data_IF_247906036163
#
_entry.id   IF_247906036163
#
_cell.length_a   1.000
_cell.length_b   1.000
_cell.length_c   1.000
_cell.angle_alpha   90.00
_cell.angle_beta   90.00
_cell.angle_gamma   90.00
#
_symmetry.space_group_name_H-M   'P 1'
#
loop_
_entity.id
_entity.type
_entity.pdbx_description
1 polymer ?
#
# COMPACT_ATOMS: atom_id res chain seq x y z
N UNK A 1 -5.85 -6.79 -5.32
CA UNK A 1 -5.33 -6.34 -6.55
C UNK A 1 -4.93 -5.21 -7.29
N UNK A 2 -3.97 -4.97 -8.16
CA UNK A 2 -3.09 -3.53 -8.15
C UNK A 2 -3.38 -3.92 -9.75
N UNK A 3 -3.32 -4.40 -10.46
CA UNK A 3 -3.66 -4.53 -11.72
C UNK A 3 -4.97 -3.35 -12.07
N UNK A 4 -5.90 -3.27 -11.62
CA UNK A 4 -7.35 -2.94 -12.05
C UNK A 4 -6.62 -0.67 -12.08
N UNK A 5 -5.33 -0.99 -11.25
CA UNK A 5 -5.27 0.69 -11.17
C UNK A 5 -4.18 1.13 -12.09
N UNK A 6 -3.47 0.06 -13.32
CA UNK A 6 -2.25 0.12 -13.29
C UNK A 6 -2.46 1.48 -14.75
N UNK A 7 -3.83 1.64 -15.54
CA UNK A 7 -4.18 2.57 -16.33
C UNK A 7 -4.58 4.24 -15.61
N UNK A 8 -5.13 3.96 -14.52
CA UNK A 8 -5.51 5.05 -13.91
C UNK A 8 -4.89 5.36 -12.58
N UNK A 9 -3.44 5.08 -12.43
CA UNK A 9 -2.80 5.43 -11.78
C UNK A 9 -2.92 6.43 -11.32
N UNK A 10 -2.75 7.83 -11.76
CA UNK A 10 -2.65 9.63 -11.69
C UNK A 10 -3.74 9.62 -11.04
N UNK A 11 -5.27 9.44 -11.53
CA UNK A 11 -6.43 9.56 -10.91
C UNK A 11 -6.95 9.13 -9.59
N UNK A 12 -6.10 7.93 -9.00
CA UNK A 12 -6.88 6.68 -8.14
C UNK A 12 -5.49 6.28 -7.49
N UNK A 13 -5.94 6.48 -6.16
CA UNK A 13 -5.08 5.65 -5.20
C UNK A 13 -5.30 4.21 -4.48
N UNK A 14 -4.72 3.64 -4.15
CA UNK A 14 -4.89 2.22 -3.48
C UNK A 14 -4.79 2.56 -1.43
N UNK A 15 -6.24 2.02 -1.16
CA UNK A 15 -6.24 1.90 0.71
C UNK A 15 -5.81 0.47 0.74
N UNK A 16 -5.16 0.45 1.73
CA UNK A 16 -4.97 -1.03 2.33
C UNK A 16 -5.99 -0.96 3.49
N UNK A 17 -6.77 -2.04 3.28
CA UNK A 17 -7.88 -2.24 4.34
C UNK A 17 -6.97 -2.72 6.15
N UNK A 18 -8.37 -2.22 6.68
CA UNK A 18 -7.77 -2.00 8.27
C UNK A 18 -7.29 -3.66 8.62
N UNK A 19 -7.84 -4.74 8.30
CA UNK A 19 -7.73 -6.20 8.57
C UNK A 19 -6.51 -6.83 8.14
N UNK A 20 -5.54 -5.82 7.68
CA UNK A 20 -4.22 -6.56 6.55
C UNK A 20 -3.22 -6.26 7.80
N UNK A 21 -2.41 -7.59 8.51
CA UNK A 21 -1.08 -7.31 9.17
C UNK A 21 0.25 -6.78 8.95
N UNK A 22 1.25 -6.28 9.74
CA UNK A 22 1.86 -5.24 8.95
C UNK A 22 2.68 -5.79 7.86
N UNK A 23 2.95 -7.08 7.81
CA UNK A 23 3.75 -7.83 7.16
C UNK A 23 3.32 -8.17 5.66
N UNK A 24 2.20 -8.05 5.45
CA UNK A 24 1.07 -7.70 4.16
C UNK A 24 1.06 -6.33 3.26
N UNK A 25 1.21 -5.71 4.56
CA UNK A 25 0.97 -4.14 4.21
C UNK A 25 2.23 -3.71 3.80
N UNK A 26 3.34 -4.03 4.19
CA UNK A 26 4.42 -3.77 3.48
C UNK A 26 5.00 -4.27 2.05
N UNK A 27 4.61 -5.58 2.00
CA UNK A 27 4.61 -6.41 1.07
C UNK A 27 3.54 -5.60 -0.34
N UNK A 28 2.24 -5.28 0.25
CA UNK A 28 1.49 -4.14 -0.76
C UNK A 28 2.07 -2.87 -1.42
N UNK A 29 2.42 -2.23 -0.18
CA UNK A 29 3.08 -1.00 -0.35
C UNK A 29 4.40 -1.14 -1.54
N UNK A 30 5.22 -2.03 -1.05
CA UNK A 30 6.25 -2.77 -1.91
C UNK A 30 6.33 -2.81 -3.66
N UNK A 31 4.87 -3.90 -3.85
CA UNK A 31 4.21 -4.17 -5.21
C UNK A 31 4.11 -2.31 -5.64
N UNK A 32 3.07 -1.72 -5.17
CA UNK A 32 2.32 -0.05 -5.48
C UNK A 32 3.16 0.44 -5.83
N UNK A 33 5.32 0.62 -5.34
CA UNK A 33 5.73 1.03 -5.53
C UNK A 33 6.12 0.86 -7.05
N UNK A 34 6.53 -0.39 -7.12
CA UNK A 34 6.84 -1.26 -8.65
C UNK A 34 6.25 -1.02 -9.65
N UNK A 35 4.61 -0.57 -9.21
CA UNK A 35 3.91 -0.21 -10.24
C UNK A 35 3.16 1.49 -10.04
N UNK A 36 4.25 1.92 -9.98
CA UNK A 36 3.86 3.87 -9.13
C UNK A 36 2.76 3.75 -9.05
N UNK A 37 1.71 3.28 -8.41
CA UNK A 37 0.82 3.94 -7.59
C UNK A 37 0.93 4.56 -6.18
N UNK A 38 0.12 5.21 -6.28
CA UNK A 38 -0.38 6.21 -4.90
C UNK A 38 -0.89 5.69 -4.10
N UNK A 39 -0.73 5.37 -2.85
CA UNK A 39 -1.03 5.05 -1.54
C UNK A 39 -1.39 5.43 -0.81
N UNK A 40 -2.90 5.67 0.10
CA UNK A 40 -3.24 6.80 0.44
C UNK A 40 -2.20 6.81 2.54
N UNK A 41 -2.13 5.85 2.66
CA UNK A 41 -1.84 5.54 4.34
C UNK A 41 -0.85 4.23 3.97
N UNK A 42 0.65 4.54 3.38
CA UNK A 42 1.84 3.56 3.08
C UNK A 42 2.54 2.75 4.65
N UNK A 43 2.27 4.01 5.25
CA UNK A 43 3.30 3.55 6.84
C UNK A 43 2.21 3.22 7.37
N UNK A 44 0.98 2.91 7.57
CA UNK A 44 -0.09 2.88 8.81
C UNK A 44 0.32 1.10 8.99
N UNK A 45 0.83 0.84 10.34
CA UNK A 45 0.81 0.04 11.30
C UNK A 45 2.85 -0.47 11.08
N UNK A 46 3.25 0.05 10.43
CA UNK A 46 4.55 0.04 10.21
C UNK A 46 5.07 0.21 10.97
N UNK A 47 4.78 1.81 11.20
CA UNK A 47 5.78 2.29 12.44
C UNK A 47 5.74 1.95 14.19
N UNK A 48 4.45 1.03 14.29
CA UNK A 48 4.50 0.45 15.65
C UNK A 48 5.35 -0.92 15.92
N UNK A 49 5.90 -1.65 14.55
CA UNK A 49 6.54 -2.41 14.71
C UNK A 49 8.12 -2.48 14.45
N UNK A 50 8.86 -1.21 14.21
CA UNK A 50 9.84 -0.58 13.63
C UNK A 50 10.31 0.17 15.36
N UNK A 51 9.14 0.43 16.24
CA UNK A 51 9.45 1.15 17.54
C UNK A 51 9.41 0.59 18.67
N UNK A 52 9.42 -0.70 18.67
CA UNK A 52 9.55 -1.85 19.65
C UNK A 52 10.86 -2.71 19.17
#
# INVERSE_FOLDING_TARGET
EFDQLLMCNKSYCAETAHNISSKNRKATVERAVQLAIRVTKPNARLRSEENE
#
